data_IF_445844181796
#
_entry.id   IF_445844181796
#
_cell.length_a   1.000
_cell.length_b   1.000
_cell.length_c   1.000
_cell.angle_alpha   90.00
_cell.angle_beta   90.00
_cell.angle_gamma   90.00
#
_symmetry.space_group_name_H-M   'P 1'
#
loop_
_entity.id
_entity.type
_entity.pdbx_description
1 polymer ?
#
# COMPACT_ATOMS: atom_id res chain seq x y z
N UNK A 1 -11.59 -11.47 0.14
CA UNK A 1 -12.02 -10.53 -0.41
C UNK A 1 -11.15 -9.26 -0.22
N UNK A 2 -10.89 -9.04 1.21
CA UNK A 2 -10.19 -8.27 1.92
C UNK A 2 -9.02 -7.82 0.95
N UNK A 3 -7.79 -8.60 1.25
CA UNK A 3 -7.31 -7.76 0.13
C UNK A 3 -6.94 -7.61 -1.43
N UNK A 4 -7.91 -7.76 -1.22
CA UNK A 4 -7.77 -7.10 -2.99
C UNK A 4 -8.97 -5.83 -2.75
N UNK A 5 -9.80 -5.57 -1.72
CA UNK A 5 -10.79 -4.19 -1.61
C UNK A 5 -9.25 -3.40 -1.22
N UNK A 6 -8.31 -3.96 -0.49
CA UNK A 6 -7.14 -2.72 0.44
C UNK A 6 -6.81 -2.50 -0.85
N UNK A 7 -5.77 -3.61 -1.83
CA UNK A 7 -5.78 -2.72 -3.24
C UNK A 7 -6.44 -1.93 -4.21
N UNK A 8 -7.53 -2.21 -4.16
CA UNK A 8 -8.16 -1.46 -5.01
C UNK A 8 -8.02 0.33 -4.39
N UNK A 9 -8.67 0.28 -3.33
CA UNK A 9 -8.99 1.03 -2.15
C UNK A 9 -7.41 2.41 -2.10
N UNK A 10 -6.18 1.80 -1.96
CA UNK A 10 -5.20 2.35 -2.16
C UNK A 10 -4.62 2.72 -3.57
N UNK A 11 -5.13 2.02 -4.75
CA UNK A 11 -4.79 2.82 -5.80
C UNK A 11 -5.99 3.65 -6.31
N UNK A 12 -6.95 4.01 -5.67
CA UNK A 12 -7.83 5.16 -5.98
C UNK A 12 -7.41 6.26 -5.02
N UNK A 13 -6.43 6.11 -3.95
CA UNK A 13 -5.94 6.79 -3.06
C UNK A 13 -4.77 7.00 -3.92
N UNK A 14 -4.09 6.65 -4.34
CA UNK A 14 -2.62 7.35 -5.63
C UNK A 14 -3.14 7.61 -6.36
N UNK A 15 -4.30 7.76 -7.26
CA UNK A 15 -4.78 8.11 -8.05
C UNK A 15 -5.18 9.81 -8.18
N UNK A 16 -6.02 10.02 -6.86
CA UNK A 16 -6.21 10.95 -6.10
C UNK A 16 -4.68 11.69 -5.64
N UNK A 17 -4.14 11.40 -5.25
CA UNK A 17 -2.68 12.24 -5.05
C UNK A 17 -1.77 13.14 -6.49
N UNK A 18 -1.82 11.93 -7.71
CA UNK A 18 -1.38 12.30 -8.54
C UNK A 18 -1.59 13.59 -8.96
N UNK A 19 -2.68 14.56 -9.10
CA UNK A 19 -3.15 15.80 -9.15
C UNK A 19 -2.56 17.16 -8.26
N UNK A 20 -1.56 16.06 -7.57
CA UNK A 20 -1.19 17.62 -6.53
C UNK A 20 0.45 17.99 -7.19
N UNK A 21 0.50 19.27 -7.84
CA UNK A 21 2.32 19.74 -8.31
C UNK A 21 3.01 20.17 -7.17
N UNK A 22 2.41 20.45 -5.85
CA UNK A 22 3.68 20.15 -4.77
C UNK A 22 4.37 19.54 -4.51
N UNK A 23 5.76 20.13 -3.85
CA UNK A 23 6.78 19.34 -3.59
C UNK A 23 6.12 18.30 -2.68
N UNK A 24 5.28 18.60 -1.98
CA UNK A 24 4.69 17.38 -0.54
C UNK A 24 3.88 16.48 -1.15
N UNK A 25 3.49 16.88 -2.18
CA UNK A 25 1.80 15.82 -3.19
C UNK A 25 3.07 15.08 -4.11
N UNK A 26 4.20 15.14 -4.56
CA UNK A 26 5.37 13.70 -5.00
C UNK A 26 5.90 13.37 -4.50
N UNK A 27 6.13 13.75 -2.68
CA UNK A 27 6.82 12.88 -1.79
C UNK A 27 5.18 11.39 -1.14
N UNK A 28 4.32 12.26 -0.79
CA UNK A 28 3.38 11.31 -0.31
C UNK A 28 2.77 10.25 -1.76
N UNK A 29 3.20 10.77 -3.12
CA UNK A 29 2.80 9.80 -4.12
C UNK A 29 3.61 8.68 -3.96
N UNK A 30 5.21 8.83 -4.03
CA UNK A 30 5.72 7.93 -3.46
C UNK A 30 5.82 7.19 -2.41
N UNK A 31 5.27 7.21 -1.49
CA UNK A 31 5.04 6.72 -0.39
C UNK A 31 3.44 6.01 -0.87
N UNK A 32 2.99 6.41 -1.36
CA UNK A 32 1.88 5.27 -1.89
C UNK A 32 2.17 4.67 -2.72
N UNK A 33 3.11 4.92 -3.66
CA UNK A 33 3.49 3.71 -4.68
C UNK A 33 3.83 2.79 -3.82
N UNK A 34 4.89 2.66 -2.95
CA UNK A 34 4.93 1.75 -1.97
C UNK A 34 4.27 0.80 -1.57
N UNK A 35 3.51 1.50 -1.39
CA UNK A 35 2.07 0.74 -0.70
C UNK A 35 1.25 0.34 -1.67
N UNK A 36 1.61 0.44 -2.78
CA UNK A 36 0.52 -0.40 -4.16
C UNK A 36 1.43 -1.65 -4.45
N UNK A 37 2.83 -1.36 -4.55
CA UNK A 37 3.92 -2.49 -5.04
C UNK A 37 3.90 -3.38 -4.28
N UNK A 38 3.58 -3.28 -2.49
CA UNK A 38 3.46 -4.44 -1.85
C UNK A 38 1.76 -4.98 -1.93
N UNK A 39 0.89 -4.26 -1.80
CA UNK A 39 0.01 -5.02 -1.86
C UNK A 39 -0.14 -5.85 -3.49
N UNK A 40 -0.05 -5.00 -4.41
CA UNK A 40 0.05 -5.75 -5.77
C UNK A 40 1.27 -7.21 -5.78
N UNK A 41 2.55 -6.99 -4.67
CA UNK A 41 2.81 -8.24 -4.69
C UNK A 41 2.02 -9.29 -3.90
N UNK A 42 1.68 -9.05 -2.91
CA UNK A 42 0.68 -9.70 -2.09
C UNK A 42 -0.74 -10.41 -2.62
N UNK A 43 -1.01 -9.49 -3.59
CA UNK A 43 -2.31 -10.08 -4.49
C UNK A 43 -1.50 -10.87 -5.42
N UNK A 44 -0.58 -11.09 -6.34
CA UNK A 44 0.27 -12.00 -7.40
C UNK A 44 0.18 -12.87 -6.34
N UNK A 45 1.17 -12.79 -5.17
CA UNK A 45 1.43 -13.88 -4.17
C UNK A 45 -0.23 -14.96 -3.82
N UNK A 46 -0.73 -14.49 -3.79
CA UNK A 46 -2.21 -14.65 -3.13
C UNK A 46 -3.30 -15.50 -3.94
N UNK A 47 -2.95 -14.93 -5.76
CA UNK A 47 -3.61 -15.46 -6.93
C UNK A 47 -2.89 -16.78 -7.34
N UNK A 48 -1.82 -16.71 -7.48
CA UNK A 48 -0.96 -17.71 -7.79
C UNK A 48 -1.06 -18.83 -6.91
N UNK A 49 -0.89 -18.75 -5.45
CA UNK A 49 -1.28 -19.59 -4.50
C UNK A 49 -2.60 -20.68 -4.84
N UNK A 50 -3.58 -19.88 -4.79
CA UNK A 50 -4.61 -20.35 -5.21
C UNK A 50 -5.07 -20.77 -6.49
N UNK A 51 -5.00 -20.53 -7.37
CA UNK A 51 -5.33 -20.47 -8.35
C UNK A 51 -4.22 -20.97 -9.40
N UNK A 52 -2.70 -21.24 -9.69
CA UNK A 52 -1.96 -21.41 -10.25
C UNK A 52 -1.26 -22.96 -9.71
N UNK A 53 -1.00 -22.71 -8.36
CA UNK A 53 -0.76 -23.79 -8.04
C UNK A 53 -1.75 -24.69 -6.73
N UNK A 54 -1.80 -26.41 -6.84
CA UNK A 54 -2.09 -26.83 -6.03
C UNK A 54 -1.95 -26.80 -4.80
N UNK A 55 -0.67 -26.24 -4.25
CA UNK A 55 -0.31 -26.07 -2.66
C UNK A 55 -1.25 -25.35 -1.92
N UNK A 56 -2.49 -24.53 -2.23
CA UNK A 56 -3.68 -23.59 -1.72
C UNK A 56 -3.03 -22.28 -0.62
N UNK A 57 -3.45 -22.19 0.32
CA UNK A 57 -3.45 -21.06 1.02
C UNK A 57 -2.49 -22.05 2.59
N UNK A 58 -0.99 -22.28 2.36
CA UNK A 58 -0.23 -22.28 3.30
C UNK A 58 0.39 -21.47 4.46
N UNK A 59 0.46 -21.85 5.61
CA UNK A 59 0.97 -21.28 6.69
C UNK A 59 1.74 -20.26 6.28
N UNK A 60 2.84 -20.68 5.54
CA UNK A 60 3.80 -19.98 5.06
C UNK A 60 3.67 -18.57 3.52
N UNK A 61 2.72 -19.18 3.09
CA UNK A 61 2.02 -18.07 2.06
C UNK A 61 1.19 -16.98 2.68
N UNK A 62 0.71 -17.22 3.24
CA UNK A 62 -0.23 -16.61 3.59
C UNK A 62 0.84 -15.11 5.52
N UNK A 63 1.42 -15.87 6.15
CA UNK A 63 3.06 -15.26 6.08
C UNK A 63 3.44 -13.80 5.60
N UNK A 64 4.00 -14.33 4.71
CA UNK A 64 4.36 -13.76 3.25
C UNK A 64 2.89 -12.54 2.99
N UNK A 65 2.32 -12.94 2.26
CA UNK A 65 0.79 -12.18 2.19
C UNK A 65 0.68 -10.82 3.56
N UNK A 66 0.64 -11.30 4.98
CA UNK A 66 0.69 -10.51 5.83
C UNK A 66 1.61 -9.56 5.98
N UNK A 67 3.06 -10.08 5.81
CA UNK A 67 4.28 -9.61 5.79
C UNK A 67 3.83 -8.33 5.00
N UNK A 68 3.58 -8.41 3.62
CA UNK A 68 3.64 -7.58 2.53
C UNK A 68 3.02 -7.02 2.76
N UNK A 69 1.42 -6.63 3.04
CA UNK A 69 0.17 -5.65 3.68
C UNK A 69 0.52 -5.16 4.90
N UNK A 70 1.47 -5.29 5.33
CA UNK A 70 2.06 -4.94 6.65
C UNK A 70 3.09 -3.42 6.49
N UNK A 71 3.79 -3.76 5.41
CA UNK A 71 4.73 -2.69 4.80
C UNK A 71 3.81 -2.19 4.31
N UNK A 72 2.65 -2.10 3.15
CA UNK A 72 1.77 -1.13 2.93
C UNK A 72 1.50 -0.59 3.96
N UNK A 73 0.94 -0.95 4.88
CA UNK A 73 0.14 -0.63 6.04
C UNK A 73 1.36 0.62 6.77
N UNK A 74 2.60 0.53 6.68
CA UNK A 74 3.49 1.15 7.42
C UNK A 74 3.67 2.52 6.24
N UNK A 75 4.23 2.15 5.14
CA UNK A 75 4.08 2.86 3.74
C UNK A 75 3.19 4.12 4.21
N UNK A 76 1.36 4.05 4.01
CA UNK A 76 0.64 4.60 4.61
C UNK A 76 0.51 5.34 5.98
N UNK A 77 0.98 4.77 6.65
CA UNK A 77 1.65 5.85 8.26
C UNK A 77 2.49 6.58 7.87
N UNK A 78 3.54 6.01 7.72
CA UNK A 78 4.51 7.39 6.82
C UNK A 78 3.94 8.60 6.18
N UNK A 79 3.04 8.23 4.92
CA UNK A 79 2.41 9.08 3.96
C UNK A 79 1.39 10.27 5.26
N UNK A 80 0.60 9.70 6.29
CA UNK A 80 0.06 10.51 7.17
C UNK A 80 0.92 11.20 8.41
N UNK A 81 1.65 10.48 8.71
CA UNK A 81 2.84 11.48 9.52
C UNK A 81 3.54 12.15 8.96
N UNK A 82 3.48 12.56 7.59
CA UNK A 82 4.45 13.47 6.64
C UNK A 82 3.26 14.58 6.61
N UNK A 83 2.24 14.19 6.43
CA UNK A 83 0.57 15.65 5.79
C UNK A 83 1.68 15.94 7.49
N UNK A 84 1.28 15.39 8.77
CA UNK A 84 0.83 15.96 9.79
C UNK A 84 1.67 16.82 10.25
N UNK A 85 3.48 16.90 10.00
CA UNK A 85 4.19 16.91 10.03
C UNK A 85 4.47 18.71 9.76
N UNK A 86 4.25 18.61 8.44
CA UNK A 86 3.59 19.50 7.72
C UNK A 86 2.78 20.83 7.66
N UNK A 87 1.82 20.33 8.41
CA UNK A 87 0.25 20.89 9.08
C UNK A 87 0.78 21.26 9.65
N UNK A 88 1.75 21.12 10.98
CA UNK A 88 2.15 21.45 12.44
C UNK A 88 2.88 22.68 12.01
N UNK A 89 4.05 22.20 10.95
CA UNK A 89 4.83 23.69 10.70
C UNK A 89 4.62 24.54 9.99
N UNK A 90 3.82 24.65 8.95
CA UNK A 90 2.71 25.75 8.47
C UNK A 90 2.01 26.75 9.48
N UNK A 91 1.96 25.74 10.86
CA UNK A 91 0.82 26.86 11.88
C UNK A 91 1.99 27.60 12.78
N UNK A 92 3.31 27.35 12.53
CA UNK A 92 4.53 28.56 12.91
C UNK A 92 5.05 29.80 12.16
#
# INVERSE_FOLDING_TARGET
YELYAALVVSLIATIMKFGDRAHIGAVLLATSLVADLQLIAAVVIWTLSVHASDAGLTPMIMASIVSLSGGALLANITSVIILVTETVMFRR
#
